data_IF_276749822603
#
_entry.id   IF_276749822603
#
_cell.length_a   1.000
_cell.length_b   1.000
_cell.length_c   1.000
_cell.angle_alpha   90.00
_cell.angle_beta   90.00
_cell.angle_gamma   90.00
#
_symmetry.space_group_name_H-M   'P 1'
#
loop_
_entity.id
_entity.type
_entity.pdbx_description
1 polymer ?
#
# COMPACT_ATOMS: atom_id res chain seq x y z
N UNK A 1 -4.45 1.40 -23.98
CA UNK A 1 -4.14 2.84 -24.68
C UNK A 1 -3.04 3.09 -23.89
N UNK A 2 -1.62 3.39 -24.87
CA UNK A 2 -0.59 4.08 -23.87
C UNK A 2 -0.68 4.77 -23.63
N UNK A 3 -0.04 5.80 -22.47
CA UNK A 3 -0.08 7.16 -22.51
C UNK A 3 1.73 7.42 -22.68
N UNK A 4 1.98 8.30 -23.48
CA UNK A 4 2.84 8.57 -24.32
C UNK A 4 3.93 10.16 -22.91
N UNK A 5 5.07 9.42 -23.11
CA UNK A 5 5.54 10.41 -22.41
C UNK A 5 6.06 11.71 -23.23
N UNK A 6 5.98 13.02 -22.76
CA UNK A 6 6.35 14.13 -23.61
C UNK A 6 6.91 15.23 -22.77
N UNK A 7 8.22 15.28 -22.66
CA UNK A 7 9.11 16.13 -21.85
C UNK A 7 8.67 17.37 -22.77
N UNK A 8 8.64 18.50 -21.67
CA UNK A 8 8.97 19.86 -22.06
C UNK A 8 10.72 20.57 -21.81
N UNK A 9 11.70 20.63 -22.87
CA UNK A 9 12.73 21.30 -22.76
C UNK A 9 12.13 22.56 -23.40
N UNK A 10 12.49 23.43 -22.77
CA UNK A 10 12.62 25.09 -23.21
C UNK A 10 13.44 25.50 -22.42
N UNK A 11 14.87 26.10 -22.71
CA UNK A 11 14.74 26.80 -23.96
C UNK A 11 15.92 27.96 -23.66
N UNK A 12 17.28 28.00 -24.39
CA UNK A 12 18.69 28.77 -23.79
C UNK A 12 18.25 30.47 -23.98
N UNK A 13 18.58 31.13 -23.00
CA UNK A 13 18.88 32.54 -23.80
C UNK A 13 20.71 32.31 -23.79
N UNK A 14 21.12 32.74 -25.02
CA UNK A 14 22.73 33.05 -24.84
C UNK A 14 23.13 34.69 -24.21
N UNK A 15 24.39 34.99 -23.51
CA UNK A 15 25.19 35.90 -23.86
C UNK A 15 25.05 38.03 -24.31
N UNK A 16 25.33 38.59 -23.29
CA UNK A 16 25.71 39.08 -23.98
C UNK A 16 26.13 40.46 -22.51
N UNK A 17 27.17 40.89 -22.07
CA UNK A 17 27.48 41.86 -21.32
C UNK A 17 29.19 42.68 -21.23
N UNK A 18 29.54 42.87 -21.74
CA UNK A 18 31.01 43.77 -22.02
C UNK A 18 31.71 44.30 -20.84
N UNK A 19 32.19 44.36 -19.91
CA UNK A 19 32.84 45.52 -19.39
C UNK A 19 34.29 45.24 -19.65
N UNK A 20 35.37 45.92 -19.95
CA UNK A 20 36.72 46.13 -20.43
C UNK A 20 37.08 47.45 -19.40
N UNK A 21 37.97 47.28 -18.25
CA UNK A 21 38.84 48.24 -17.84
C UNK A 21 39.75 47.53 -17.21
N UNK A 22 40.69 48.14 -17.46
CA UNK A 22 42.55 47.66 -17.45
C UNK A 22 42.46 47.27 -15.74
N UNK A 23 43.79 46.41 -15.98
CA UNK A 23 45.10 46.29 -15.30
C UNK A 23 45.25 44.96 -15.12
N UNK A 24 46.99 44.91 -15.56
CA UNK A 24 48.27 44.05 -15.48
C UNK A 24 48.09 43.69 -13.86
N UNK A 25 47.90 42.56 -13.43
CA UNK A 25 48.73 42.17 -11.72
C UNK A 25 48.22 40.53 -12.49
N UNK A 26 49.80 39.48 -12.14
CA UNK A 26 50.05 38.41 -12.37
C UNK A 26 49.99 37.81 -11.01
N UNK A 27 49.12 37.42 -10.96
CA UNK A 27 48.47 36.73 -9.39
C UNK A 27 48.50 35.03 -9.79
N UNK A 28 49.67 34.65 -9.36
CA UNK A 28 49.44 32.98 -9.33
C UNK A 28 48.59 32.76 -8.28
N UNK A 29 46.93 32.15 -9.06
CA UNK A 29 46.04 31.70 -9.00
C UNK A 29 46.22 29.96 -8.13
N UNK A 30 45.90 29.91 -6.96
CA UNK A 30 45.96 28.08 -6.11
C UNK A 30 45.32 28.12 -6.87
N UNK A 31 44.96 27.13 -7.85
CA UNK A 31 43.78 25.73 -8.55
C UNK A 31 42.77 26.05 -7.02
N UNK A 32 41.58 26.57 -7.57
CA UNK A 32 40.68 26.34 -6.98
C UNK A 32 39.95 25.24 -6.95
N UNK A 33 39.91 24.38 -6.01
CA UNK A 33 39.47 22.71 -5.69
C UNK A 33 37.88 22.52 -6.68
N UNK A 34 38.34 22.19 -7.38
CA UNK A 34 37.48 21.22 -8.47
C UNK A 34 36.17 20.73 -7.09
N UNK A 35 34.75 21.14 -7.65
CA UNK A 35 33.69 20.72 -6.90
C UNK A 35 33.56 19.23 -7.28
N UNK A 36 33.91 18.48 -6.21
CA UNK A 36 33.58 17.04 -6.50
C UNK A 36 32.27 16.88 -6.70
N UNK A 37 32.03 16.17 -8.18
CA UNK A 37 30.96 15.60 -8.42
C UNK A 37 29.76 14.95 -7.34
N UNK A 38 28.17 15.27 -7.21
CA UNK A 38 27.57 14.53 -6.38
C UNK A 38 27.76 13.24 -6.45
N UNK A 39 28.18 12.06 -5.06
CA UNK A 39 27.91 10.83 -5.25
C UNK A 39 26.29 10.51 -5.04
N UNK A 40 25.85 9.98 -6.38
CA UNK A 40 24.45 9.80 -6.31
C UNK A 40 24.62 8.23 -5.82
N UNK A 41 23.88 8.60 -4.52
CA UNK A 41 23.69 7.08 -3.46
C UNK A 41 22.93 6.38 -4.29
N UNK A 42 22.97 5.29 -4.56
CA UNK A 42 21.91 4.23 -5.36
C UNK A 42 20.97 3.97 -4.26
N UNK A 43 19.49 4.06 -4.66
CA UNK A 43 18.75 3.76 -3.95
C UNK A 43 18.99 2.54 -3.54
N UNK A 44 18.69 2.00 -2.19
CA UNK A 44 18.36 0.37 -2.36
C UNK A 44 17.72 -0.42 -2.62
N UNK A 45 17.93 -1.45 -3.46
CA UNK A 45 17.25 -2.25 -4.04
C UNK A 45 16.47 -3.44 -3.33
N UNK A 46 15.01 -3.39 -3.03
CA UNK A 46 14.31 -3.86 -2.15
C UNK A 46 13.28 -5.16 -3.19
N UNK A 47 13.42 -5.07 -4.16
CA UNK A 47 12.16 -6.00 -5.25
C UNK A 47 12.33 -7.44 -4.78
N UNK A 48 13.55 -8.09 -4.27
CA UNK A 48 13.06 -9.44 -3.60
C UNK A 48 12.53 -9.64 -2.51
N UNK A 49 12.85 -8.92 -1.31
CA UNK A 49 12.32 -8.90 -0.08
C UNK A 49 10.80 -8.56 -0.55
N UNK A 50 10.41 -7.55 -1.05
CA UNK A 50 8.98 -6.98 -1.24
C UNK A 50 8.54 -8.04 -1.83
N UNK A 51 8.82 -9.17 -3.19
CA UNK A 51 8.16 -9.82 -3.82
C UNK A 51 8.01 -11.48 -2.48
N UNK A 52 8.88 -11.26 -1.64
CA UNK A 52 8.77 -12.44 -0.67
C UNK A 52 7.45 -12.60 0.41
N UNK A 53 7.94 -11.22 0.76
CA UNK A 53 6.66 -10.43 1.99
C UNK A 53 5.83 -10.47 0.82
N UNK A 54 5.13 -10.05 -0.64
CA UNK A 54 3.87 -10.04 -0.86
C UNK A 54 3.28 -11.65 -1.53
N UNK A 55 4.54 -12.89 -1.22
CA UNK A 55 4.21 -14.25 -1.61
C UNK A 55 3.32 -14.84 0.07
N UNK A 56 3.74 -13.93 1.45
CA UNK A 56 3.26 -14.19 1.85
C UNK A 56 1.74 -13.52 2.53
N UNK A 57 1.25 -12.06 1.98
CA UNK A 57 0.56 -11.37 1.72
C UNK A 57 -0.80 -12.22 1.32
N UNK A 58 -0.03 -12.78 0.24
CA UNK A 58 -1.08 -13.74 -0.76
C UNK A 58 -1.89 -14.87 -0.32
N UNK A 59 -0.78 -15.20 0.61
CA UNK A 59 -1.62 -16.59 1.71
C UNK A 59 -2.41 -16.10 2.55
N UNK A 60 -2.17 -14.88 3.41
CA UNK A 60 -3.23 -14.62 4.10
C UNK A 60 -4.32 -13.84 3.61
N UNK A 61 -4.22 -13.58 1.96
CA UNK A 61 -5.27 -13.07 1.28
C UNK A 61 -6.21 -14.14 0.77
N UNK A 62 -5.66 -15.33 0.58
CA UNK A 62 -6.59 -16.62 -0.10
C UNK A 62 -6.69 -16.90 0.83
N UNK A 63 -5.81 -17.38 2.20
CA UNK A 63 -6.33 -18.76 3.28
C UNK A 63 -7.31 -17.97 4.45
N UNK A 64 -7.30 -16.82 4.75
CA UNK A 64 -7.91 -16.35 5.92
C UNK A 64 -8.86 -15.78 5.09
N UNK A 65 -9.43 -15.07 4.09
CA UNK A 65 -10.35 -14.24 3.34
C UNK A 65 -11.30 -15.49 2.62
N UNK A 66 -11.33 -17.12 2.26
CA UNK A 66 -11.79 -17.87 2.27
C UNK A 66 -12.28 -18.35 3.45
N UNK A 67 -11.74 -18.47 4.75
CA UNK A 67 -12.96 -18.82 6.60
C UNK A 67 -13.29 -17.41 6.98
N UNK A 68 -13.27 -16.29 6.40
CA UNK A 68 -14.16 -15.17 6.63
C UNK A 68 -14.91 -15.20 5.39
N UNK A 69 -15.25 -15.47 4.57
CA UNK A 69 -16.17 -15.50 3.43
C UNK A 69 -17.15 -16.51 3.57
N UNK A 70 -16.44 -17.89 4.03
CA UNK A 70 -17.30 -18.76 4.99
C UNK A 70 -18.21 -18.84 5.80
N UNK A 71 -17.69 -17.89 6.56
CA UNK A 71 -18.22 -17.29 8.20
C UNK A 71 -19.43 -16.08 7.50
N UNK A 72 -19.39 -15.58 6.62
CA UNK A 72 -20.35 -14.81 5.72
C UNK A 72 -21.61 -15.24 5.39
N UNK A 73 -21.01 -16.34 4.26
CA UNK A 73 -21.95 -17.37 3.81
C UNK A 73 -23.04 -17.72 5.15
N UNK A 74 -22.63 -18.31 6.23
CA UNK A 74 -22.79 -19.06 6.77
C UNK A 74 -24.11 -17.51 7.84
N UNK A 75 -23.55 -16.64 8.03
CA UNK A 75 -23.71 -15.82 8.61
C UNK A 75 -25.03 -15.30 7.49
N UNK A 76 -25.36 -15.47 6.27
CA UNK A 76 -26.52 -15.00 5.75
C UNK A 76 -27.14 -16.45 5.34
N UNK A 77 -27.16 -17.48 5.20
CA UNK A 77 -27.70 -18.93 5.36
C UNK A 77 -28.42 -18.66 6.96
N UNK A 78 -28.25 -18.47 8.10
CA UNK A 78 -29.03 -18.13 9.16
C UNK A 78 -29.80 -16.68 9.72
N UNK A 79 -29.18 -16.16 8.35
CA UNK A 79 -30.53 -14.76 8.70
C UNK A 79 -31.59 -15.05 7.67
N UNK A 80 -31.35 -15.91 6.68
CA UNK A 80 -32.39 -16.25 5.45
C UNK A 80 -33.43 -17.82 6.13
N UNK A 81 -32.55 -18.08 7.27
CA UNK A 81 -33.63 -19.20 7.88
C UNK A 81 -33.86 -19.00 9.70
N UNK A 82 -33.64 -17.36 9.43
CA UNK A 82 -34.52 -16.55 10.99
C UNK A 82 -33.86 -17.63 11.97
N UNK A 83 -32.90 -17.66 12.14
CA UNK A 83 -32.03 -17.85 13.03
C UNK A 83 -30.96 -17.01 13.45
N UNK A 84 -31.57 -16.22 14.10
CA UNK A 84 -30.69 -15.06 14.69
C UNK A 84 -29.53 -15.16 15.96
N UNK A 85 -29.53 -16.21 16.39
CA UNK A 85 -28.30 -16.78 17.28
C UNK A 85 -27.44 -17.19 16.73
N UNK A 86 -27.61 -17.79 15.92
CA UNK A 86 -26.63 -18.48 14.71
C UNK A 86 -25.84 -17.29 13.95
N UNK A 87 -26.88 -16.67 13.35
CA UNK A 87 -26.30 -15.29 12.46
C UNK A 87 -25.61 -14.68 13.19
N UNK A 88 -26.14 -14.27 14.82
CA UNK A 88 -24.79 -13.47 15.26
C UNK A 88 -23.45 -14.23 15.95
N UNK A 89 -23.47 -15.45 16.19
CA UNK A 89 -22.45 -16.27 16.28
C UNK A 89 -21.25 -16.32 14.72
N UNK A 90 -22.25 -16.37 13.53
CA UNK A 90 -20.95 -16.43 12.22
C UNK A 90 -21.04 -14.82 12.21
N UNK A 91 -21.79 -14.16 12.51
CA UNK A 91 -21.05 -12.19 12.18
C UNK A 91 -19.73 -12.84 13.50
N UNK A 92 -20.11 -12.76 14.51
CA UNK A 92 -18.59 -13.10 15.44
C UNK A 92 -17.51 -13.45 14.75
N UNK A 93 -18.23 -14.62 14.07
CA UNK A 93 -16.95 -15.78 13.83
C UNK A 93 -15.99 -15.10 12.24
N UNK A 94 -16.67 -14.28 11.69
CA UNK A 94 -16.37 -13.27 10.23
C UNK A 94 -15.42 -11.97 11.21
N UNK A 95 -15.97 -11.60 12.03
CA UNK A 95 -14.92 -10.94 12.50
C UNK A 95 -13.56 -11.12 13.08
N UNK A 96 -13.74 -12.20 14.15
CA UNK A 96 -12.53 -12.97 14.48
C UNK A 96 -11.91 -13.35 12.97
N UNK A 97 -12.23 -13.32 12.19
CA UNK A 97 -11.36 -13.55 10.88
C UNK A 97 -10.49 -12.64 10.34
N UNK A 98 -11.70 -11.67 10.20
CA UNK A 98 -11.06 -10.70 10.08
C UNK A 98 -10.19 -9.28 10.35
N UNK A 99 -9.66 -9.49 12.33
CA UNK A 99 -8.86 -9.10 13.37
C UNK A 99 -7.44 -10.34 12.71
N UNK A 100 -8.24 -11.47 12.75
CA UNK A 100 -6.51 -12.20 12.66
C UNK A 100 -6.07 -11.69 11.45
N UNK A 101 -6.89 -11.78 10.17
CA UNK A 101 -6.15 -11.04 8.79
C UNK A 101 -4.91 -9.79 9.10
N UNK A 102 -6.03 -9.12 9.87
CA UNK A 102 -5.28 -7.55 10.25
C UNK A 102 -4.09 -8.15 10.93
N UNK A 103 -3.90 -9.14 11.91
CA UNK A 103 -2.97 -9.53 12.72
C UNK A 103 -1.66 -10.81 11.94
N UNK A 104 -2.31 -10.61 10.96
CA UNK A 104 -1.34 -11.31 10.31
C UNK A 104 -0.65 -10.67 9.10
N UNK A 105 -0.93 -10.09 8.40
CA UNK A 105 -0.67 -8.60 8.14
C UNK A 105 0.29 -7.55 8.20
N UNK A 106 0.05 -7.39 9.19
CA UNK A 106 1.21 -7.11 10.08
C UNK A 106 2.17 -7.57 10.65
N UNK A 107 2.34 -8.55 10.96
CA UNK A 107 3.24 -9.81 11.27
C UNK A 107 4.08 -9.51 10.20
N UNK A 108 3.23 -10.04 9.15
CA UNK A 108 4.07 -10.46 7.60
C UNK A 108 4.65 -8.95 7.20
N UNK A 109 4.40 -8.01 7.28
CA UNK A 109 4.98 -6.97 7.01
C UNK A 109 6.26 -6.04 7.38
N UNK A 110 5.81 -6.57 9.35
CA UNK A 110 7.11 -6.03 10.00
C UNK A 110 8.10 -5.80 9.77
N UNK A 111 8.65 -7.28 9.39
CA UNK A 111 9.71 -7.31 8.60
C UNK A 111 10.64 -7.24 7.37
N UNK A 112 9.60 -6.64 6.62
CA UNK A 112 10.17 -5.65 4.98
C UNK A 112 10.84 -5.26 5.39
N UNK A 113 11.82 -5.24 4.25
CA UNK A 113 13.33 -3.95 4.49
C UNK A 113 12.84 -3.17 3.72
N UNK A 114 11.60 -3.37 2.77
CA UNK A 114 10.83 -1.74 1.91
C UNK A 114 10.41 -1.26 3.33
N UNK A 115 10.67 0.64 3.57
CA UNK A 115 9.78 0.89 4.62
C UNK A 115 8.76 1.27 4.17
N UNK A 116 7.95 1.38 2.97
CA UNK A 116 7.11 1.63 2.42
C UNK A 116 6.07 1.00 2.42
N UNK A 117 7.05 -0.31 2.36
CA UNK A 117 5.89 -1.85 2.56
C UNK A 117 5.45 -1.83 3.69
N UNK A 118 6.43 -1.96 4.81
CA UNK A 118 5.89 -1.82 6.06
C UNK A 118 4.93 -0.70 6.51
N UNK A 119 4.93 0.22 6.52
CA UNK A 119 3.71 1.44 6.27
C UNK A 119 2.34 0.99 5.81
N UNK A 120 2.24 0.29 4.46
CA UNK A 120 0.99 0.34 3.57
C UNK A 120 0.40 -1.20 4.40
N UNK A 121 1.69 -1.85 4.48
CA UNK A 121 1.06 -3.11 5.35
C UNK A 121 0.46 -2.74 7.05
N UNK A 122 0.93 -2.22 7.78
CA UNK A 122 0.68 -1.35 9.13
C UNK A 122 -0.67 -0.69 9.11
N UNK A 123 -0.82 0.08 7.64
CA UNK A 123 -2.27 0.92 7.56
C UNK A 123 -3.59 -0.18 7.01
N UNK A 124 -2.88 -0.87 5.79
CA UNK A 124 -3.90 -2.29 5.69
C UNK A 124 -4.20 -3.13 6.87
N UNK A 125 -3.66 -3.77 7.84
CA UNK A 125 -3.64 -4.03 8.84
C UNK A 125 -4.85 -3.25 9.92
N UNK A 126 -4.46 -2.05 10.08
CA UNK A 126 -5.31 -1.10 11.07
C UNK A 126 -6.80 -0.89 9.88
N UNK A 127 -7.17 -1.50 9.13
CA UNK A 127 -8.27 -0.98 8.26
C UNK A 127 -9.00 -2.06 8.57
N UNK A 128 -8.15 -3.79 8.72
CA UNK A 128 -9.03 -4.59 8.56
C UNK A 128 -9.59 -4.57 10.36
N UNK A 129 -8.40 -4.71 11.38
CA UNK A 129 -9.14 -4.48 12.54
C UNK A 129 -9.93 -3.25 13.02
N UNK A 130 -9.70 -2.80 12.66
CA UNK A 130 -11.20 -1.48 12.86
C UNK A 130 -12.01 -2.00 11.96
N UNK A 131 -12.24 -2.72 11.02
CA UNK A 131 -13.71 -3.35 10.51
C UNK A 131 -13.94 -4.51 11.24
N UNK A 132 -12.96 -4.92 11.56
CA UNK A 132 -13.07 -6.15 12.93
C UNK A 132 -14.38 -5.75 14.24
N UNK A 133 -13.47 -4.73 14.26
CA UNK A 133 -14.57 -4.19 15.74
C UNK A 133 -15.45 -3.28 15.09
N UNK A 134 -15.88 -3.15 13.81
CA UNK A 134 -17.45 -2.08 13.53
C UNK A 134 -17.85 -2.78 12.60
N UNK A 135 -18.89 -3.71 12.96
CA UNK A 135 -19.58 -4.90 12.87
C UNK A 135 -20.74 -3.85 11.80
N UNK A 136 -20.73 -3.21 11.28
CA UNK A 136 -21.73 -1.74 10.88
C UNK A 136 -21.63 -2.63 9.19
N UNK A 137 -20.88 -2.37 8.62
CA UNK A 137 -21.18 -3.29 7.10
C UNK A 137 -21.07 -4.85 7.44
N UNK A 138 -20.87 -5.56 8.40
CA UNK A 138 -21.38 -6.93 8.18
C UNK A 138 -22.95 -7.12 9.04
N UNK A 139 -23.59 -6.09 8.53
CA UNK A 139 -25.04 -5.92 9.55
C UNK A 139 -25.84 -5.44 8.38
N UNK A 140 -25.05 -4.73 7.17
CA UNK A 140 -25.85 -4.58 6.30
C UNK A 140 -25.94 -5.55 5.09
N UNK A 141 -24.68 -6.75 5.46
CA UNK A 141 -25.12 -8.08 4.06
C UNK A 141 -26.19 -8.77 5.00
N UNK A 142 -27.57 -9.20 4.05
CA UNK A 142 -28.47 -9.52 4.09
C UNK A 142 -28.84 -10.98 3.48
N UNK A 143 -28.11 -10.54 2.22
CA UNK A 143 -28.02 -11.67 1.07
C UNK A 143 -26.81 -11.71 0.11
N UNK A 144 -26.72 -12.95 -0.61
CA UNK A 144 -25.25 -12.95 -1.02
C UNK A 144 -25.36 -11.25 -2.28
N UNK A 145 -26.38 -10.56 -2.47
CA UNK A 145 -26.47 -9.69 -3.51
C UNK A 145 -26.11 -8.63 -3.03
N UNK A 146 -26.15 -8.40 -1.53
CA UNK A 146 -25.30 -7.72 -0.42
C UNK A 146 -23.75 -7.32 -0.45
N UNK A 147 -23.46 -8.38 -1.22
CA UNK A 147 -21.51 -8.83 -0.46
C UNK A 147 -20.99 -7.76 -1.68
N UNK A 148 -21.60 -7.86 -3.35
CA UNK A 148 -20.68 -6.97 -4.06
C UNK A 148 -20.92 -5.69 -3.57
N UNK A 149 -22.18 -5.03 -2.99
CA UNK A 149 -22.39 -3.83 -2.71
C UNK A 149 -21.77 -2.97 -1.05
N UNK A 150 -21.32 -4.20 -0.50
CA UNK A 150 -20.78 -4.21 0.64
C UNK A 150 -19.24 -3.99 0.62
N UNK A 151 -19.14 -5.60 0.67
CA UNK A 151 -17.94 -6.53 1.42
C UNK A 151 -16.67 -6.12 -0.04
N UNK A 152 -17.49 -6.48 -1.14
CA UNK A 152 -16.37 -5.92 -2.22
C UNK A 152 -15.76 -4.48 -2.25
N UNK A 153 -16.14 -3.62 -2.00
CA UNK A 153 -15.43 -1.87 -1.65
C UNK A 153 -14.72 -1.63 -0.78
N UNK A 154 -15.14 -2.77 0.33
CA UNK A 154 -14.46 -2.61 1.74
C UNK A 154 -12.95 -3.41 1.63
N UNK A 155 -13.49 -5.00 1.15
CA UNK A 155 -12.18 -5.54 0.95
C UNK A 155 -10.55 -4.71 -0.11
N UNK A 156 -11.10 -4.02 -1.21
CA UNK A 156 -10.42 -3.23 -2.09
C UNK A 156 -10.30 -1.81 -1.09
N UNK A 157 -10.66 -1.13 -0.53
CA UNK A 157 -10.00 -0.13 0.82
C UNK A 157 -9.11 -0.68 1.71
N UNK A 158 -9.44 -1.78 2.55
CA UNK A 158 -8.68 -2.07 2.95
C UNK A 158 -7.08 -2.98 2.43
N UNK A 159 -7.17 -3.43 1.46
CA UNK A 159 -5.98 -3.84 0.61
C UNK A 159 -5.25 -3.08 -0.18
N UNK A 160 -5.73 -1.59 -0.53
CA UNK A 160 -5.48 -0.57 -1.12
C UNK A 160 -4.18 -0.44 -0.81
N UNK A 161 -3.74 -0.11 0.12
CA UNK A 161 -2.46 0.13 0.45
C UNK A 161 -1.14 -0.43 0.06
N UNK A 162 -1.18 -1.82 0.14
CA UNK A 162 -0.16 -2.79 -0.01
C UNK A 162 -0.27 -3.27 -1.62
N UNK A 163 -1.20 -3.24 -2.35
CA UNK A 163 -1.58 -3.50 -3.98
C UNK A 163 -0.73 -2.25 -4.88
N UNK A 164 0.01 -1.57 -4.24
CA UNK A 164 1.37 -0.86 -5.16
C UNK A 164 2.53 -1.36 -4.69
N UNK A 165 2.59 -2.76 -4.28
CA UNK A 165 3.79 -3.46 -3.75
C UNK A 165 3.65 -4.67 -4.27
N UNK A 166 2.06 -5.22 -4.14
CA UNK A 166 2.26 -7.14 -4.37
C UNK A 166 1.01 -6.80 -5.40
N UNK A 167 1.50 -6.92 -7.07
CA UNK A 167 0.50 -6.72 -7.69
C UNK A 167 1.69 -7.10 -9.22
#
# INVERSE_FOLDING_TARGET
MRPAILAVIAGSVLLTGAACDSDDAKVSTAGAPTPAAPVTIASPDYSADTAQVCGKLDKVFTGQLDDFGAAIGKMIAYKEAKQADNATKAEKAAADELQSAGEQIRTETAGAQNPELKEAGEESARKFEASAKDHAYLKKIKSTADLDKTLKPQLAEWMSPVAGFCG
#
